data_IF_565211609046
#
_entry.id   IF_565211609046
#
_cell.length_a   1.000
_cell.length_b   1.000
_cell.length_c   1.000
_cell.angle_alpha   90.00
_cell.angle_beta   90.00
_cell.angle_gamma   90.00
#
_symmetry.space_group_name_H-M   'P 1'
#
loop_
_entity.id
_entity.type
_entity.pdbx_description
1 polymer ?
#
# COMPACT_ATOMS: atom_id res chain seq x y z
N UNK A 1 38.53 -3.98 27.61
CA UNK A 1 37.59 -2.93 28.57
C UNK A 1 38.27 -2.69 29.60
N UNK A 2 38.46 -1.84 30.65
CA UNK A 2 38.45 -1.68 31.99
C UNK A 2 37.13 -1.21 32.60
N UNK A 3 37.27 -2.10 33.52
CA UNK A 3 35.48 -2.24 34.71
C UNK A 3 36.00 -1.68 36.12
N UNK A 4 35.44 -0.58 36.37
CA UNK A 4 35.53 -0.42 37.68
C UNK A 4 34.13 -0.28 38.43
N UNK A 5 34.40 -0.01 40.09
CA UNK A 5 33.30 -0.13 41.20
C UNK A 5 33.51 0.64 42.04
N UNK A 6 32.38 1.67 41.81
CA UNK A 6 32.22 2.37 42.63
C UNK A 6 30.84 2.19 43.56
N UNK A 7 31.33 2.52 45.04
CA UNK A 7 29.85 2.14 45.95
C UNK A 7 29.59 4.14 45.77
N UNK A 8 28.29 4.47 45.64
CA UNK A 8 27.50 5.70 45.50
C UNK A 8 26.83 5.99 47.10
N UNK A 9 26.56 7.36 47.38
CA UNK A 9 25.75 8.14 47.74
C UNK A 9 25.75 9.46 46.98
N UNK A 10 24.57 9.88 46.35
CA UNK A 10 24.57 10.99 45.75
C UNK A 10 25.24 12.68 46.06
N UNK A 11 26.16 11.83 46.70
CA UNK A 11 26.95 13.38 47.40
C UNK A 11 28.35 13.01 47.09
N UNK A 12 28.95 13.93 46.55
CA UNK A 12 30.51 13.16 46.09
C UNK A 12 31.36 13.56 47.30
N UNK A 13 31.63 12.02 47.56
CA UNK A 13 32.85 11.40 48.61
C UNK A 13 33.41 10.46 47.65
N UNK A 14 34.51 10.48 48.19
CA UNK A 14 35.70 9.64 47.59
C UNK A 14 36.14 8.57 48.95
N UNK A 15 35.97 6.97 48.64
CA UNK A 15 36.73 6.18 49.87
C UNK A 15 35.71 5.65 51.43
N UNK A 16 36.44 5.68 52.43
CA UNK A 16 36.15 4.64 53.29
C UNK A 16 34.82 5.56 54.43
N UNK A 17 34.69 6.95 54.33
CA UNK A 17 33.09 7.40 54.68
C UNK A 17 31.71 7.67 54.25
N UNK A 18 31.81 6.76 53.20
CA UNK A 18 30.42 6.81 52.14
C UNK A 18 29.12 6.30 53.04
N UNK A 19 29.32 5.47 53.51
CA UNK A 19 28.53 4.58 54.11
C UNK A 19 27.83 5.64 55.42
N UNK A 20 28.73 6.17 56.03
CA UNK A 20 28.59 7.19 57.16
C UNK A 20 27.87 8.56 57.16
N UNK A 21 28.13 8.99 55.87
CA UNK A 21 27.29 10.30 54.90
C UNK A 21 26.55 9.73 54.56
N UNK A 22 25.94 8.91 53.70
CA UNK A 22 24.54 8.20 53.65
C UNK A 22 23.72 7.98 54.65
N UNK A 23 24.56 7.64 55.91
CA UNK A 23 23.63 7.46 57.25
C UNK A 23 23.39 9.03 57.90
N UNK A 24 24.20 9.91 57.87
CA UNK A 24 24.27 11.68 58.24
C UNK A 24 23.23 12.35 57.40
N UNK A 25 23.30 11.79 56.12
CA UNK A 25 22.17 12.45 55.52
C UNK A 25 20.91 12.20 55.69
N UNK A 26 20.52 10.72 56.33
CA UNK A 26 19.08 10.20 56.27
C UNK A 26 18.68 10.13 55.01
N UNK A 27 19.69 9.56 54.07
CA UNK A 27 19.47 9.07 52.87
C UNK A 27 18.81 7.57 52.64
N UNK A 28 17.40 7.08 52.56
CA UNK A 28 16.70 5.77 52.25
C UNK A 28 17.36 5.16 51.50
N UNK A 29 18.46 5.42 50.36
CA UNK A 29 18.87 4.26 49.24
C UNK A 29 20.28 4.73 49.56
N UNK A 30 20.90 3.70 49.21
CA UNK A 30 22.74 3.77 48.36
C UNK A 30 22.81 2.31 47.88
N UNK A 31 24.09 2.01 47.37
CA UNK A 31 24.15 1.36 46.39
C UNK A 31 25.54 0.89 45.95
N UNK A 32 25.74 0.13 44.78
CA UNK A 32 27.35 -0.19 44.06
C UNK A 32 26.61 0.68 42.48
N UNK A 33 27.36 0.97 41.52
CA UNK A 33 27.75 1.31 40.97
C UNK A 33 29.06 0.56 39.69
N UNK A 34 28.77 -0.06 38.48
CA UNK A 34 30.11 -0.39 37.68
C UNK A 34 30.03 -0.10 36.67
N UNK A 35 30.76 0.94 36.24
CA UNK A 35 30.81 1.58 34.89
C UNK A 35 32.34 1.39 34.03
N UNK A 36 31.98 1.49 32.63
CA UNK A 36 33.43 1.54 32.34
C UNK A 36 34.26 2.98 32.65
N UNK A 37 35.74 2.22 32.64
CA UNK A 37 36.98 2.86 32.68
C UNK A 37 37.39 3.76 31.92
N UNK A 38 36.81 5.15 31.99
CA UNK A 38 37.36 6.30 31.18
C UNK A 38 38.76 7.06 31.56
N UNK A 39 39.46 8.02 30.45
CA UNK A 39 40.38 8.61 31.15
C UNK A 39 39.78 9.84 32.36
N UNK A 40 38.28 10.01 32.46
CA UNK A 40 37.60 11.12 33.41
C UNK A 40 37.60 9.60 34.83
N UNK A 41 37.79 10.11 35.73
CA UNK A 41 37.57 9.24 37.26
C UNK A 41 36.10 9.68 37.18
N UNK A 42 35.64 8.13 37.56
CA UNK A 42 34.37 7.67 37.52
C UNK A 42 32.98 7.93 36.39
N UNK A 43 33.38 9.15 35.35
CA UNK A 43 32.87 9.52 34.05
C UNK A 43 32.54 8.52 33.48
N UNK A 44 33.01 7.27 33.45
CA UNK A 44 32.85 6.33 31.92
C UNK A 44 30.95 5.70 32.18
N UNK A 45 30.73 5.14 31.01
CA UNK A 45 29.24 4.92 30.82
C UNK A 45 28.45 3.82 31.98
N UNK A 46 27.47 3.63 32.89
CA UNK A 46 27.29 2.66 33.74
C UNK A 46 26.38 1.54 32.87
N UNK A 47 27.60 0.50 33.47
CA UNK A 47 26.91 -0.79 33.27
C UNK A 47 26.05 -1.42 33.92
N UNK A 48 26.22 -2.16 35.62
CA UNK A 48 25.47 -1.98 36.02
C UNK A 48 25.10 -1.41 37.32
N UNK A 49 23.62 -0.83 38.14
CA UNK A 49 23.84 -0.30 39.48
C UNK A 49 22.86 -0.92 40.03
N UNK A 50 23.46 -1.09 41.56
CA UNK A 50 22.30 -1.71 42.42
C UNK A 50 22.16 -0.96 43.65
N UNK A 51 20.59 -0.98 44.07
CA UNK A 51 19.89 0.24 44.90
C UNK A 51 19.87 -0.65 46.46
N UNK A 52 20.28 -0.26 47.13
CA UNK A 52 20.22 -1.18 48.43
C UNK A 52 19.73 -0.08 49.38
N UNK A 53 18.67 -0.44 50.08
CA UNK A 53 17.52 0.32 51.16
C UNK A 53 18.36 0.59 52.36
N UNK A 54 18.35 1.64 52.70
CA UNK A 54 19.25 2.06 54.08
C UNK A 54 17.26 1.69 55.01
N UNK A 55 17.59 0.63 56.18
CA UNK A 55 16.95 0.56 57.27
C UNK A 55 17.06 1.66 58.45
N UNK A 56 16.27 1.56 59.16
CA UNK A 56 15.92 2.42 60.46
C UNK A 56 17.04 1.53 61.49
N UNK A 57 18.25 1.80 62.01
CA UNK A 57 19.12 1.53 62.89
C UNK A 57 20.04 0.62 62.30
N UNK A 58 20.53 0.74 60.50
CA UNK A 58 21.83 0.82 59.70
C UNK A 58 23.02 1.56 60.62
N UNK A 59 24.06 1.00 60.61
CA UNK A 59 25.04 1.45 60.79
C UNK A 59 26.38 1.80 59.46
N UNK A 60 27.02 2.46 59.87
CA UNK A 60 28.00 2.88 58.94
C UNK A 60 28.55 1.12 58.22
N UNK A 61 28.95 -0.29 59.26
CA UNK A 61 29.51 -1.09 58.92
C UNK A 61 28.24 -1.98 58.57
N UNK A 62 27.26 -1.88 58.86
CA UNK A 62 25.90 -2.74 58.37
C UNK A 62 25.72 -2.33 56.66
N UNK A 63 25.99 -1.09 56.83
CA UNK A 63 25.02 -0.55 55.53
C UNK A 63 26.77 -1.17 54.49
N UNK A 64 28.11 -0.69 54.73
CA UNK A 64 28.97 -1.24 54.06
C UNK A 64 28.84 -2.91 53.83
N UNK A 65 28.59 -3.87 54.92
CA UNK A 65 28.46 -4.98 54.52
C UNK A 65 27.55 -5.52 53.66
N UNK A 66 25.96 -4.86 53.53
CA UNK A 66 25.21 -5.14 51.88
C UNK A 66 25.75 -4.57 51.35
N UNK A 67 26.56 -3.70 51.11
CA UNK A 67 26.57 -3.19 49.65
C UNK A 67 27.72 -3.97 49.24
N UNK A 68 28.95 -4.50 49.57
CA UNK A 68 29.48 -5.15 49.55
C UNK A 68 29.17 -6.84 48.91
N UNK A 69 28.10 -6.33 49.67
CA UNK A 69 27.19 -8.20 49.56
C UNK A 69 26.89 -8.47 48.20
N UNK A 70 26.49 -7.09 47.57
CA UNK A 70 26.14 -6.98 46.24
C UNK A 70 27.35 -6.15 44.82
N UNK A 71 28.19 -6.14 45.38
CA UNK A 71 29.73 -5.69 44.47
C UNK A 71 29.80 -6.84 43.41
N UNK A 72 30.11 -8.03 44.19
CA UNK A 72 30.61 -9.09 43.61
C UNK A 72 29.53 -10.05 42.47
N UNK A 73 27.79 -9.50 42.94
CA UNK A 73 26.55 -10.30 41.91
C UNK A 73 26.71 -8.93 40.79
N UNK A 74 26.51 -7.78 41.33
CA UNK A 74 26.67 -6.51 40.20
C UNK A 74 28.01 -6.72 39.28
N UNK A 75 29.21 -6.87 39.66
CA UNK A 75 30.21 -7.42 38.96
C UNK A 75 30.27 -8.56 37.91
N UNK A 76 29.82 -9.97 38.28
CA UNK A 76 29.44 -11.01 37.59
C UNK A 76 28.78 -10.44 36.40
N UNK A 77 27.00 -9.76 37.03
CA UNK A 77 26.32 -9.17 35.62
C UNK A 77 27.10 -8.78 34.99
N UNK A 78 28.04 -7.75 35.17
CA UNK A 78 28.47 -6.63 34.23
C UNK A 78 29.29 -7.36 33.12
N UNK A 79 29.90 -8.03 33.74
CA UNK A 79 30.84 -9.09 33.11
C UNK A 79 30.12 -9.88 32.40
N UNK A 80 29.18 -10.60 32.88
CA UNK A 80 28.45 -10.98 31.75
C UNK A 80 27.39 -10.02 30.21
N UNK A 81 27.40 -9.01 30.49
CA UNK A 81 26.93 -8.14 29.83
C UNK A 81 27.93 -7.60 28.86
N UNK A 82 29.43 -7.34 29.33
CA UNK A 82 30.20 -7.19 28.69
C UNK A 82 30.83 -8.01 27.48
N UNK A 83 31.21 -9.24 28.51
CA UNK A 83 31.27 -10.71 27.67
C UNK A 83 30.26 -11.34 26.53
N UNK A 84 29.03 -11.04 26.65
CA UNK A 84 28.34 -11.37 25.41
C UNK A 84 28.43 -10.56 24.44
N UNK A 85 29.20 -9.80 24.46
CA UNK A 85 29.42 -8.85 23.29
C UNK A 85 28.30 -8.09 22.99
N UNK A 86 28.35 -6.84 21.85
CA UNK A 86 26.99 -6.26 21.52
C UNK A 86 25.91 -7.53 20.69
N UNK A 87 25.05 -8.01 21.45
CA UNK A 87 24.36 -9.02 21.18
C UNK A 87 23.11 -8.16 19.95
N UNK A 88 23.64 -8.13 18.74
CA UNK A 88 22.91 -7.35 17.52
C UNK A 88 21.50 -7.99 17.69
N UNK A 89 20.42 -7.48 17.76
CA UNK A 89 18.95 -8.38 17.74
C UNK A 89 18.43 -8.03 16.47
N UNK A 90 17.79 -8.47 16.02
CA UNK A 90 16.60 -8.15 14.68
C UNK A 90 15.96 -6.71 14.33
N UNK A 91 15.80 -6.14 15.68
CA UNK A 91 15.64 -4.66 15.95
C UNK A 91 16.70 -4.02 15.60
N UNK A 92 17.91 -3.89 15.99
CA UNK A 92 19.01 -3.23 15.74
C UNK A 92 19.54 -3.18 14.02
N UNK A 93 19.01 -4.71 13.52
CA UNK A 93 19.40 -4.30 12.20
C UNK A 93 18.41 -3.96 11.62
N UNK A 94 17.01 -3.41 11.88
CA UNK A 94 16.30 -2.11 11.16
C UNK A 94 15.24 -3.29 11.70
N UNK A 95 14.53 -4.35 11.65
CA UNK A 95 13.29 -5.36 11.32
C UNK A 95 12.82 -5.42 13.16
N UNK A 96 11.51 -5.07 13.35
CA UNK A 96 11.08 -4.68 14.78
C UNK A 96 9.43 -5.67 14.74
N UNK A 97 9.58 -6.99 14.66
CA UNK A 97 8.53 -8.18 15.15
C UNK A 97 7.55 -7.44 15.65
N UNK A 98 7.29 -6.76 16.94
CA UNK A 98 6.59 -6.39 18.20
C UNK A 98 5.53 -5.49 16.94
N UNK A 99 6.25 -4.04 16.13
CA UNK A 99 5.39 -3.87 15.45
C UNK A 99 4.40 -4.01 14.37
N UNK A 100 5.31 -5.30 13.72
CA UNK A 100 4.66 -6.43 12.97
C UNK A 100 3.62 -6.92 13.17
N UNK A 101 3.74 -7.37 14.23
CA UNK A 101 2.51 -8.20 15.12
C UNK A 101 1.28 -6.84 15.79
N UNK A 102 1.90 -5.91 15.93
CA UNK A 102 0.53 -4.93 16.26
C UNK A 102 -0.34 -4.24 15.24
N UNK A 103 0.78 -4.22 13.88
CA UNK A 103 0.04 -4.22 12.05
C UNK A 103 -0.68 -5.00 11.93
N UNK A 104 -0.44 -6.59 12.63
CA UNK A 104 -2.05 -7.77 12.21
C UNK A 104 -3.25 -7.74 12.83
N UNK A 105 -3.15 -6.99 14.32
CA UNK A 105 -3.99 -6.57 14.75
C UNK A 105 -5.19 -5.34 14.40
N UNK A 106 -3.89 -4.57 13.96
CA UNK A 106 -5.11 -3.56 13.28
C UNK A 106 -5.61 -3.67 12.27
N UNK A 107 -4.89 -4.19 11.71
CA UNK A 107 -5.59 -4.94 9.59
C UNK A 107 -6.88 -5.61 9.72
N UNK A 108 -6.80 -6.79 11.35
CA UNK A 108 -7.56 -7.80 11.37
C UNK A 108 -9.59 -7.36 10.84
N UNK A 109 -9.35 -6.35 11.70
CA UNK A 109 -11.14 -6.11 11.34
C UNK A 109 -11.28 -5.36 9.97
N UNK A 110 -10.38 -4.71 9.11
CA UNK A 110 -10.71 -4.08 7.86
C UNK A 110 -10.49 -5.89 6.91
N UNK A 111 -9.85 -6.43 6.89
CA UNK A 111 -10.16 -7.75 6.75
C UNK A 111 -11.67 -8.84 6.79
N UNK A 112 -11.87 -8.67 8.07
CA UNK A 112 -13.00 -9.05 7.99
C UNK A 112 -14.32 -8.44 7.38
N UNK A 113 -13.91 -6.65 7.24
CA UNK A 113 -15.21 -6.49 6.94
C UNK A 113 -15.16 -6.72 5.21
N UNK A 114 -14.35 -7.66 4.66
CA UNK A 114 -14.28 -7.70 3.18
C UNK A 114 -15.20 -9.46 2.50
N UNK A 115 -15.31 -9.79 3.49
CA UNK A 115 -15.54 -11.08 3.72
C UNK A 115 -16.94 -11.48 2.69
N UNK A 116 -16.65 -12.24 1.92
CA UNK A 116 -18.12 -12.75 1.08
C UNK A 116 -17.78 -14.46 0.98
N UNK A 117 -18.99 -14.76 0.76
CA UNK A 117 -19.26 -16.28 0.48
C UNK A 117 -17.92 -16.95 0.29
N UNK A 118 -17.39 -18.35 0.44
CA UNK A 118 -15.85 -18.94 0.15
C UNK A 118 -15.36 -18.24 0.99
N UNK A 119 -14.86 -17.08 1.65
CA UNK A 119 -13.53 -16.70 2.09
C UNK A 119 -14.16 -16.57 3.80
N UNK A 120 -14.46 -17.81 4.79
CA UNK A 120 -14.76 -17.62 5.88
C UNK A 120 -13.55 -17.60 7.11
N UNK A 121 -12.10 -17.70 6.67
CA UNK A 121 -10.87 -18.05 7.54
C UNK A 121 -10.68 -16.60 8.05
N UNK A 122 -10.22 -16.39 9.23
CA UNK A 122 -9.43 -15.98 10.27
C UNK A 122 -8.27 -15.16 9.45
N UNK A 123 -7.56 -13.98 9.48
CA UNK A 123 -6.09 -13.86 8.95
C UNK A 123 -5.35 -14.71 10.28
N UNK A 124 -3.91 -14.99 10.25
CA UNK A 124 -2.85 -15.39 11.23
C UNK A 124 -2.48 -17.35 10.51
N UNK A 125 -3.06 -18.02 9.51
CA UNK A 125 -2.71 -18.94 9.18
C UNK A 125 -1.10 -18.61 7.69
N UNK A 126 -0.86 -19.72 7.34
CA UNK A 126 0.19 -19.23 6.35
C UNK A 126 -0.48 -18.85 5.46
N UNK A 127 -1.65 -19.06 4.84
CA UNK A 127 -2.27 -18.84 3.49
C UNK A 127 -3.46 -18.51 3.71
N UNK A 128 -4.56 -17.56 2.83
CA UNK A 128 -5.66 -17.84 3.01
C UNK A 128 -6.65 -18.73 2.22
N UNK A 129 -7.57 -18.61 2.66
CA UNK A 129 -8.47 -20.14 1.69
C UNK A 129 -9.76 -19.64 1.11
N UNK A 130 -9.77 -20.09 -0.09
CA UNK A 130 -11.36 -19.45 -0.60
C UNK A 130 -11.84 -20.82 -1.11
N UNK A 131 -13.52 -20.96 -0.48
CA UNK A 131 -14.04 -22.25 -0.98
C UNK A 131 -14.86 -21.82 -2.31
N UNK A 132 -14.47 -22.24 -3.39
CA UNK A 132 -14.91 -21.83 -4.45
C UNK A 132 -16.99 -22.26 -4.89
N UNK A 133 -17.55 -23.45 -4.24
CA UNK A 133 -18.73 -23.88 -4.07
C UNK A 133 -19.19 -23.08 -3.25
N UNK A 134 -18.53 -22.79 -1.94
CA UNK A 134 -19.29 -22.07 -1.10
C UNK A 134 -19.62 -20.65 -1.67
N UNK A 135 -18.84 -20.11 -2.79
CA UNK A 135 -19.23 -19.10 -3.65
C UNK A 135 -19.74 -19.18 -4.60
N UNK A 136 -20.75 -20.45 -4.57
CA UNK A 136 -21.67 -20.23 -5.89
C UNK A 136 -21.02 -20.57 -7.48
N UNK A 137 -20.01 -21.43 -7.60
CA UNK A 137 -18.95 -21.78 -8.45
C UNK A 137 -19.09 -23.73 -8.67
N UNK A 138 -19.33 -23.65 -10.14
CA UNK A 138 -19.34 -25.15 -10.32
C UNK A 138 -17.35 -25.37 -10.64
N UNK A 139 -16.96 -26.14 -9.84
CA UNK A 139 -15.45 -26.64 -10.35
C UNK A 139 -15.38 -27.35 -12.05
N UNK A 140 -16.50 -27.47 -12.30
CA UNK A 140 -16.62 -28.45 -13.72
C UNK A 140 -15.78 -27.65 -14.96
N UNK A 141 -16.79 -26.72 -14.62
CA UNK A 141 -16.83 -25.58 -15.84
C UNK A 141 -16.02 -24.17 -15.61
N UNK A 142 -15.89 -24.09 -14.17
CA UNK A 142 -14.75 -22.77 -14.18
C UNK A 142 -13.54 -22.82 -14.07
N UNK A 143 -12.94 -21.65 -14.84
CA UNK A 143 -11.84 -21.00 -14.54
C UNK A 143 -10.95 -20.47 -13.76
N UNK A 144 -9.94 -20.59 -13.02
CA UNK A 144 -9.53 -19.08 -12.28
C UNK A 144 -8.90 -18.55 -12.81
N UNK A 145 -9.00 -17.26 -12.72
CA UNK A 145 -8.00 -16.07 -13.55
C UNK A 145 -7.18 -15.40 -12.15
N UNK A 146 -5.73 -15.23 -12.61
CA UNK A 146 -4.75 -14.16 -11.29
C UNK A 146 -4.62 -13.02 -12.21
N UNK A 147 -4.37 -12.28 -11.37
CA UNK A 147 -3.46 -10.75 -11.39
C UNK A 147 -3.25 -10.06 -10.98
N UNK A 148 -2.21 -9.80 -11.37
CA UNK A 148 -1.16 -8.75 -10.67
C UNK A 148 -0.48 -7.63 -11.15
N UNK A 149 -0.84 -6.68 -10.26
CA UNK A 149 0.06 -5.36 -10.77
C UNK A 149 0.55 -4.37 -9.35
N UNK A 150 1.20 -3.53 -9.72
CA UNK A 150 1.42 -2.49 -8.14
C UNK A 150 0.96 -0.91 -8.42
N UNK A 151 1.46 -0.32 -7.57
CA UNK A 151 0.37 1.43 -7.60
C UNK A 151 1.62 2.49 -8.16
N UNK A 152 2.78 1.52 -8.46
CA UNK A 152 4.22 2.46 -8.95
C UNK A 152 4.32 4.09 -8.48
N UNK A 153 4.88 4.74 -8.95
CA UNK A 153 5.10 6.32 -9.22
C UNK A 153 3.93 7.16 -8.61
N UNK A 154 3.18 6.94 -8.47
CA UNK A 154 2.04 7.17 -7.61
C UNK A 154 2.38 7.55 -6.08
N UNK A 155 2.87 6.17 -5.23
CA UNK A 155 3.41 6.44 -4.17
C UNK A 155 4.30 7.31 -3.80
N UNK A 156 4.64 8.17 -4.71
CA UNK A 156 6.16 9.07 -4.56
C UNK A 156 5.17 10.47 -4.06
N UNK A 157 3.74 10.56 -4.59
CA UNK A 157 2.80 11.43 -3.98
C UNK A 157 2.62 11.25 -2.86
N UNK A 158 1.78 10.09 -2.48
CA UNK A 158 1.16 9.82 -1.62
C UNK A 158 2.65 9.82 -0.34
N UNK A 159 3.38 9.65 -0.10
CA UNK A 159 5.08 10.09 0.93
C UNK A 159 5.11 11.66 0.90
N UNK A 160 5.06 12.31 -0.38
CA UNK A 160 5.09 13.51 0.04
C UNK A 160 4.23 14.44 0.47
N UNK A 161 3.19 14.06 0.83
CA UNK A 161 1.86 14.40 0.88
C UNK A 161 1.64 13.81 2.60
N UNK A 162 1.83 12.31 2.42
CA UNK A 162 1.86 12.30 3.91
C UNK A 162 0.39 11.62 4.49
N UNK A 163 -0.18 11.44 2.85
CA UNK A 163 -1.55 10.55 2.58
C UNK A 163 -1.57 9.01 2.31
N UNK A 164 -1.68 8.08 2.65
CA UNK A 164 -1.65 6.62 2.58
C UNK A 164 -3.19 5.77 2.34
N UNK A 165 -4.38 6.43 2.98
CA UNK A 165 -5.73 5.91 2.99
C UNK A 165 -6.05 5.90 1.34
N UNK A 166 -5.46 5.90 0.47
CA UNK A 166 -6.24 6.04 -1.06
C UNK A 166 -5.17 5.11 -1.55
N UNK A 167 -4.23 5.05 -1.62
CA UNK A 167 -3.39 3.72 -2.68
C UNK A 167 -3.62 2.41 -2.83
N UNK A 168 -3.64 2.26 -1.15
CA UNK A 168 -4.64 0.42 -1.31
C UNK A 168 -5.60 0.86 -2.54
N UNK A 169 -6.77 1.56 -2.50
CA UNK A 169 -7.79 1.15 -3.41
C UNK A 169 -7.22 1.33 -5.03
N UNK A 170 -6.28 1.84 -5.20
CA UNK A 170 -5.23 1.82 -6.33
C UNK A 170 -4.99 0.70 -6.61
N UNK A 171 -3.95 -0.07 -5.74
CA UNK A 171 -3.87 -1.45 -5.98
C UNK A 171 -4.55 -2.22 -6.21
N UNK A 172 -5.63 -2.41 -5.59
CA UNK A 172 -6.84 -2.91 -5.83
C UNK A 172 -7.59 -2.97 -7.51
N UNK A 173 -8.08 -1.72 -8.02
CA UNK A 173 -8.60 -1.24 -8.90
C UNK A 173 -6.93 -2.19 -10.07
N UNK A 174 -6.21 -1.36 -10.18
CA UNK A 174 -5.10 -2.02 -11.03
C UNK A 174 -5.33 -3.38 -11.64
N UNK A 175 -5.47 -4.45 -10.53
CA UNK A 175 -5.22 -5.62 -10.45
C UNK A 175 -6.89 -6.46 -10.69
N UNK A 176 -8.08 -5.74 -10.13
CA UNK A 176 -9.16 -6.67 -10.29
C UNK A 176 -9.96 -5.88 -11.73
N UNK A 177 -8.96 -4.64 -12.30
CA UNK A 177 -10.24 -4.17 -13.70
C UNK A 177 -9.28 -4.73 -14.44
N UNK A 178 -8.09 -5.52 -14.57
CA UNK A 178 -7.39 -6.06 -15.54
C UNK A 178 -7.83 -7.80 -15.04
N UNK A 179 -8.84 -8.02 -14.40
CA UNK A 179 -8.96 -9.54 -14.14
C UNK A 179 -10.52 -9.90 -14.13
N UNK A 180 -11.37 -8.42 -14.89
CA UNK A 180 -12.36 -8.27 -15.32
C UNK A 180 -12.68 -8.58 -16.73
N UNK A 181 -11.65 -8.13 -16.83
CA UNK A 181 -11.26 -7.34 -18.50
C UNK A 181 -11.24 -9.38 -19.73
N UNK A 182 -11.60 -10.27 -18.72
CA UNK A 182 -10.90 -11.21 -19.26
C UNK A 182 -12.22 -12.35 -18.87
N UNK A 183 -13.74 -11.29 -18.40
CA UNK A 183 -14.87 -11.79 -17.68
C UNK A 183 -15.12 -12.47 -16.95
N UNK A 184 -13.90 -12.54 -15.89
CA UNK A 184 -13.27 -13.52 -14.57
C UNK A 184 -14.60 -12.21 -13.20
N UNK A 185 -15.19 -13.14 -12.08
CA UNK A 185 -15.43 -12.22 -11.02
C UNK A 185 -14.68 -12.49 -10.25
N UNK A 186 -13.66 -11.45 -9.81
CA UNK A 186 -13.33 -11.14 -8.55
C UNK A 186 -13.68 -12.23 -6.96
N UNK A 187 -12.93 -12.79 -6.79
CA UNK A 187 -13.35 -13.78 -5.52
C UNK A 187 -12.36 -13.33 -4.29
N UNK A 188 -10.83 -13.13 -4.49
CA UNK A 188 -10.29 -12.57 -3.03
C UNK A 188 -9.00 -11.94 -3.80
N UNK A 189 -8.08 -11.30 -2.88
CA UNK A 189 -6.76 -10.45 -2.93
C UNK A 189 -6.49 -10.88 -1.79
N UNK A 190 -4.81 -10.40 -2.28
CA UNK A 190 -3.67 -10.29 -1.45
C UNK A 190 -2.70 -9.39 -1.96
N UNK A 191 -2.11 -8.69 -0.83
CA UNK A 191 -1.61 -7.78 -0.92
C UNK A 191 -0.02 -8.25 -0.34
N UNK A 192 1.11 -7.19 -1.11
CA UNK A 192 2.39 -7.59 -0.48
C UNK A 192 3.02 -5.62 -0.20
N UNK A 193 3.44 -5.68 1.13
CA UNK A 193 3.78 -4.39 1.76
C UNK A 193 4.80 -4.80 2.24
N UNK A 194 5.89 -3.60 1.33
CA UNK A 194 7.89 -3.93 1.36
C UNK A 194 8.13 -2.58 1.87
N UNK A 195 8.80 -2.56 3.10
CA UNK A 195 9.18 -0.77 3.28
C UNK A 195 11.01 -0.82 3.90
N UNK A 196 11.60 0.20 4.03
CA UNK A 196 12.66 -0.13 4.53
C UNK A 196 12.52 -0.11 5.78
N UNK A 197 11.85 0.44 6.80
CA UNK A 197 11.43 0.29 7.91
C UNK A 197 9.83 0.33 8.40
N UNK A 198 9.04 0.14 9.23
CA UNK A 198 7.93 -0.45 9.25
C UNK A 198 7.09 1.15 9.78
N UNK A 199 6.26 1.73 9.38
CA UNK A 199 5.28 2.38 10.12
C UNK A 199 4.15 2.29 10.49
N UNK A 200 3.83 1.69 11.40
CA UNK A 200 2.53 1.31 11.58
C UNK A 200 1.10 2.07 10.97
N UNK A 201 0.82 3.46 11.25
CA UNK A 201 -0.11 3.95 10.88
C UNK A 201 0.12 4.24 9.50
N UNK A 202 0.91 4.15 8.92
CA UNK A 202 1.08 4.71 7.68
C UNK A 202 0.13 3.01 6.69
N UNK A 203 1.15 2.08 7.10
CA UNK A 203 1.20 0.58 6.56
C UNK A 203 -0.57 0.40 6.94
N UNK A 204 -0.74 0.64 8.37
CA UNK A 204 -2.81 0.37 8.58
C UNK A 204 -3.09 1.01 7.30
N UNK A 205 -3.18 2.44 7.13
CA UNK A 205 -3.89 3.29 6.54
C UNK A 205 -3.79 3.02 5.18
N UNK A 206 -2.92 2.10 4.34
CA UNK A 206 -2.87 1.60 3.07
C UNK A 206 -3.31 0.02 3.41
N UNK A 207 -3.58 -0.64 3.97
CA UNK A 207 -4.47 -1.72 4.44
C UNK A 207 -5.48 -1.64 4.38
N UNK A 208 -6.27 -0.82 5.11
CA UNK A 208 -7.57 0.20 5.14
C UNK A 208 -8.21 0.40 3.47
N UNK A 209 -7.01 1.25 2.75
CA UNK A 209 -7.69 1.81 1.58
C UNK A 209 -7.40 0.22 0.92
N UNK A 210 -6.54 -0.64 0.66
CA UNK A 210 -7.42 -2.08 0.27
C UNK A 210 -8.35 -2.77 0.32
N UNK A 211 -8.89 -2.90 2.01
CA UNK A 211 -10.07 -3.25 2.20
C UNK A 211 -11.07 -2.72 1.99
N UNK A 212 -11.32 -1.10 1.58
CA UNK A 212 -12.17 -0.28 1.04
C UNK A 212 -11.93 -0.78 -0.47
N UNK A 213 -11.39 -0.93 -1.30
CA UNK A 213 -11.21 -1.48 -2.95
C UNK A 213 -11.82 -2.55 -2.75
N UNK A 214 -11.02 -3.91 -1.79
CA UNK A 214 -11.67 -4.83 -2.06
C UNK A 214 -13.39 -5.21 -1.80
N UNK A 215 -14.13 -3.69 -1.06
CA UNK A 215 -15.42 -3.63 -0.49
C UNK A 215 -16.00 -3.56 -1.99
N UNK A 216 -15.58 -2.41 -2.75
CA UNK A 216 -16.15 -1.78 -4.29
C UNK A 216 -15.66 -3.04 -5.17
N UNK A 217 -14.89 -3.91 -4.94
CA UNK A 217 -14.63 -5.27 -6.29
C UNK A 217 -15.52 -6.45 -5.85
N UNK A 218 -16.18 -6.31 -4.42
CA UNK A 218 -16.78 -7.31 -4.16
C UNK A 218 -16.35 -8.30 -3.84
N UNK A 219 -14.75 -8.41 -3.57
CA UNK A 219 -13.65 -9.74 -3.23
C UNK A 219 -13.18 -9.31 -2.01
N UNK A 220 -12.78 -10.62 -1.60
CA UNK A 220 -12.07 -10.78 0.03
C UNK A 220 -11.06 -10.71 0.18
N UNK A 221 -10.23 -9.62 0.80
CA UNK A 221 -8.67 -9.48 1.24
C UNK A 221 -8.55 -10.67 2.66
N UNK A 222 -7.86 -11.28 1.87
CA UNK A 222 -7.91 -12.97 2.79
C UNK A 222 -6.41 -13.22 3.42
N UNK A 223 -5.91 -12.04 3.00
CA UNK A 223 -4.21 -12.02 3.34
C UNK A 223 -3.12 -11.48 2.85
N UNK A 224 -1.92 -11.26 3.11
CA UNK A 224 -1.00 -10.41 2.42
C UNK A 224 0.16 -11.03 3.01
N UNK A 225 1.03 -9.90 3.01
CA UNK A 225 2.98 -9.74 3.50
C UNK A 225 3.03 -8.83 3.64
N UNK A 226 4.01 -8.79 4.93
CA UNK A 226 4.83 -7.04 5.40
C UNK A 226 6.19 -7.47 5.75
N UNK A 227 6.90 -7.18 4.45
CA UNK A 227 8.24 -7.23 4.71
C UNK A 227 9.11 -5.70 5.08
N UNK A 228 9.89 -6.09 6.10
CA UNK A 228 10.90 -4.78 5.99
C UNK A 228 11.94 -5.42 6.21
N UNK A 229 13.08 -4.73 4.97
CA UNK A 229 13.83 -4.67 4.36
C UNK A 229 14.83 -3.28 4.33
N UNK A 230 15.32 -3.10 5.51
CA UNK A 230 16.21 -2.49 5.46
C UNK A 230 17.66 -2.25 4.52
N UNK A 231 17.82 -0.95 3.79
CA UNK A 231 18.75 -0.84 2.95
C UNK A 231 18.19 -0.62 1.25
N UNK A 232 17.37 -1.84 1.18
CA UNK A 232 16.51 -1.98 -0.36
C UNK A 232 15.39 -0.68 -0.64
N UNK A 233 15.03 -0.14 0.72
CA UNK A 233 14.05 0.95 0.46
C UNK A 233 14.49 1.68 1.82
N UNK A 234 14.35 3.19 1.31
CA UNK A 234 14.54 4.49 2.52
C UNK A 234 13.61 4.54 3.45
N UNK A 235 14.20 4.57 4.67
CA UNK A 235 13.49 4.94 5.76
C UNK A 235 11.94 5.57 5.75
N UNK A 236 11.09 4.94 5.74
CA UNK A 236 9.69 5.40 5.68
C UNK A 236 8.88 5.67 4.23
N UNK A 237 10.04 5.23 3.13
CA UNK A 237 9.42 4.41 1.84
C UNK A 237 8.62 3.39 1.85
N UNK A 238 7.65 2.69 0.73
CA UNK A 238 7.19 1.79 0.89
C UNK A 238 7.31 1.25 -0.54
N UNK A 239 6.55 -0.09 -1.06
CA UNK A 239 6.48 -0.70 -2.40
C UNK A 239 5.05 -1.25 -2.24
N UNK A 240 3.73 -1.61 -3.06
CA UNK A 240 2.82 -2.49 -2.84
C UNK A 240 3.02 -3.12 -4.29
N UNK A 241 2.52 -4.34 -4.38
CA UNK A 241 2.29 -5.32 -5.09
C UNK A 241 0.83 -6.24 -4.70
N UNK A 242 -0.03 -5.85 -5.65
CA UNK A 242 -1.43 -6.51 -5.66
C UNK A 242 -1.55 -8.38 -6.26
N UNK A 243 -2.36 -8.97 -5.64
CA UNK A 243 -2.85 -10.03 -6.47
C UNK A 243 -4.34 -10.32 -6.60
N UNK A 244 -5.00 -10.57 -7.61
CA UNK A 244 -6.41 -10.68 -7.03
C UNK A 244 -6.55 -11.75 -8.05
N UNK A 245 -7.56 -12.47 -7.69
CA UNK A 245 -7.76 -14.08 -7.92
C UNK A 245 -9.44 -13.89 -8.54
N UNK A 246 -10.07 -14.06 -9.39
CA UNK A 246 -11.36 -14.13 -9.52
C UNK A 246 -11.30 -15.70 -10.66
N UNK A 247 -13.20 -15.93 -10.76
CA UNK A 247 -13.18 -16.98 -11.51
C UNK A 247 -14.37 -16.36 -12.95
N UNK A 248 -14.21 -17.63 -13.81
CA UNK A 248 -15.06 -17.13 -15.13
C UNK A 248 -15.64 -18.70 -15.50
N UNK A 249 -16.69 -18.70 -15.94
CA UNK A 249 -17.22 -20.15 -16.68
C UNK A 249 -16.73 -19.90 -17.77
N UNK A 250 -16.76 -20.83 -18.40
CA UNK A 250 -15.71 -21.08 -19.78
C UNK A 250 -16.17 -20.72 -21.02
N UNK A 251 -17.74 -20.71 -20.86
CA UNK A 251 -18.60 -20.15 -22.33
C UNK A 251 -18.38 -18.44 -21.97
N UNK A 252 -17.94 -17.73 -20.93
CA UNK A 252 -17.89 -16.55 -20.39
C UNK A 252 -16.60 -15.48 -20.81
N UNK A 253 -15.99 -16.41 -21.03
CA UNK A 253 -14.09 -16.07 -21.05
C UNK A 253 -14.19 -14.75 -22.46
N UNK A 254 -13.76 -13.50 -22.06
CA UNK A 254 -13.73 -12.74 -23.02
C UNK A 254 -12.19 -12.58 -22.95
N UNK A 255 -11.68 -12.21 -24.26
CA UNK A 255 -12.83 -11.59 -25.77
C UNK A 255 -13.58 -12.79 -26.03
N UNK A 256 -14.74 -12.28 -26.84
CA UNK A 256 -15.42 -13.92 -27.47
C UNK A 256 -16.38 -12.92 -28.55
N UNK A 257 -16.18 -13.70 -29.82
CA UNK A 257 -17.00 -13.17 -31.35
C UNK A 257 -17.04 -11.32 -31.50
N UNK A 258 -15.70 -11.17 -31.49
CA UNK A 258 -15.41 -9.75 -31.31
C UNK A 258 -15.21 -9.30 -33.22
N UNK A 259 -15.99 -8.38 -33.67
CA UNK A 259 -15.80 -8.29 -35.18
C UNK A 259 -15.68 -6.68 -35.53
N UNK A 260 -15.60 -7.06 -36.92
CA UNK A 260 -15.67 -5.59 -37.49
C UNK A 260 -16.71 -4.98 -37.03
N UNK A 261 -17.94 -3.90 -37.10
CA UNK A 261 -18.93 -3.61 -36.69
C UNK A 261 -19.36 -3.34 -35.47
N UNK A 262 -18.75 -4.19 -34.95
CA UNK A 262 -19.21 -3.72 -33.64
C UNK A 262 -18.90 -1.94 -32.65
N UNK A 263 -19.23 -2.16 -31.57
CA UNK A 263 -19.56 -0.40 -31.05
C UNK A 263 -18.47 -0.51 -29.93
N UNK A 264 -17.76 0.59 -29.86
CA UNK A 264 -17.04 0.94 -28.58
C UNK A 264 -17.38 1.92 -27.12
N UNK A 265 -17.82 1.34 -26.45
CA UNK A 265 -18.60 2.34 -25.08
C UNK A 265 -17.52 2.61 -24.19
N UNK A 266 -17.13 3.62 -24.02
CA UNK A 266 -16.23 4.31 -22.55
C UNK A 266 -16.87 4.77 -21.59
N UNK A 267 -15.95 4.24 -20.66
CA UNK A 267 -16.69 4.83 -19.45
C UNK A 267 -15.23 5.29 -18.56
N UNK A 268 -16.09 6.71 -17.68
CA UNK A 268 -15.50 7.52 -17.70
C UNK A 268 -14.06 6.93 -16.48
N UNK A 269 -12.61 7.89 -16.24
CA UNK A 269 -11.86 7.44 -15.57
C UNK A 269 -12.82 8.62 -14.25
N UNK A 270 -11.96 8.16 -12.65
CA UNK A 270 -11.88 9.13 -11.78
C UNK A 270 -10.73 10.36 -11.38
N UNK A 271 -9.90 10.12 -12.93
CA UNK A 271 -8.69 11.29 -13.32
C UNK A 271 -7.47 10.24 -13.75
N UNK A 272 -6.11 10.68 -13.30
CA UNK A 272 -5.07 10.26 -14.05
C UNK A 272 -4.92 8.54 -13.78
N UNK A 273 -5.86 7.90 -12.36
CA UNK A 273 -5.77 6.30 -12.03
C UNK A 273 -4.01 6.47 -11.96
N UNK A 274 -3.26 5.34 -11.98
CA UNK A 274 -2.35 4.83 -11.43
C UNK A 274 -1.16 4.44 -12.35
N UNK A 275 -1.55 5.00 -13.73
CA UNK A 275 0.07 5.15 -14.68
C UNK A 275 0.47 6.72 -15.45
N UNK A 276 1.48 6.57 -15.30
CA UNK A 276 2.17 8.10 -16.24
C UNK A 276 2.34 8.90 -15.22
N UNK A 277 2.58 8.51 -13.53
CA UNK A 277 3.00 9.32 -12.62
C UNK A 277 4.39 10.47 -12.43
N UNK A 278 5.27 9.19 -13.45
CA UNK A 278 6.83 9.71 -13.60
C UNK A 278 6.72 11.51 -14.37
N UNK A 279 5.92 11.23 -15.28
CA UNK A 279 5.46 12.55 -16.40
C UNK A 279 4.92 13.61 -15.20
N UNK A 280 4.18 12.86 -14.96
CA UNK A 280 3.12 14.35 -13.86
C UNK A 280 4.20 14.66 -12.77
N UNK A 281 4.91 13.85 -11.85
CA UNK A 281 6.02 14.78 -10.93
C UNK A 281 6.81 15.59 -11.54
N UNK A 282 7.15 15.37 -13.02
CA UNK A 282 8.28 16.02 -13.97
C UNK A 282 7.33 17.65 -14.07
N UNK A 283 6.09 17.28 -14.76
CA UNK A 283 5.59 18.35 -14.56
C UNK A 283 5.30 19.27 -13.44
N UNK A 284 5.04 18.70 -12.71
CA UNK A 284 4.70 19.64 -11.19
C UNK A 284 6.19 20.29 -10.94
N UNK A 285 7.43 20.00 -11.23
CA UNK A 285 8.75 20.05 -10.79
C UNK A 285 9.01 21.27 -12.19
N UNK A 286 8.65 21.31 -13.35
CA UNK A 286 9.10 22.02 -14.31
C UNK A 286 8.05 22.93 -13.95
N UNK A 287 6.81 23.27 -13.57
CA UNK A 287 5.75 24.34 -13.45
C UNK A 287 6.60 24.85 -12.16
N UNK A 288 7.13 24.61 -11.11
CA UNK A 288 7.45 24.57 -9.92
C UNK A 288 6.52 24.79 -8.82
N UNK A 289 5.54 23.80 -9.12
CA UNK A 289 4.14 23.58 -8.12
C UNK A 289 4.64 22.98 -7.00
N UNK A 290 3.82 23.13 -5.89
CA UNK A 290 4.60 22.48 -4.71
C UNK A 290 2.89 21.19 -4.68
N UNK A 291 2.54 20.03 -3.60
CA UNK A 291 1.74 19.30 -3.44
C UNK A 291 0.52 19.71 -2.63
N UNK A 292 1.33 20.86 -1.95
CA UNK A 292 0.40 21.37 -0.93
C UNK A 292 -0.53 22.65 -1.35
N UNK A 293 0.21 22.82 -2.98
CA UNK A 293 -0.41 24.37 -3.32
C UNK A 293 -1.85 24.15 -3.78
N UNK A 294 -2.91 24.64 -4.03
CA UNK A 294 -4.08 25.00 -5.03
C UNK A 294 -3.72 24.63 -6.10
N UNK A 295 -5.02 23.30 -6.55
CA UNK A 295 -5.12 23.03 -7.61
C UNK A 295 -5.51 23.95 -8.78
N UNK A 296 -4.84 23.73 -9.65
CA UNK A 296 -5.39 24.94 -10.86
C UNK A 296 -6.48 24.02 -11.95
N UNK A 297 -6.34 22.14 -11.60
CA UNK A 297 -7.21 22.30 -12.70
C UNK A 297 -8.71 21.22 -11.93
N UNK A 298 -8.71 21.60 -10.54
CA UNK A 298 -9.73 21.59 -9.62
C UNK A 298 -10.01 21.97 -8.58
N UNK A 299 -10.99 23.16 -8.83
CA UNK A 299 -10.96 24.09 -7.48
C UNK A 299 -12.04 23.44 -6.13
N UNK A 300 -12.59 22.20 -6.37
CA UNK A 300 -12.61 21.20 -5.00
C UNK A 300 -11.97 20.41 -4.30
N UNK A 301 -11.12 20.78 -5.06
CA UNK A 301 -9.48 19.91 -3.98
C UNK A 301 -8.73 20.68 -3.04
N UNK A 302 -8.45 19.95 -2.15
CA UNK A 302 -7.86 20.88 -1.30
C UNK A 302 -6.31 21.77 -1.53
N UNK A 303 -5.87 20.44 -2.24
CA UNK A 303 -4.45 20.75 -2.90
C UNK A 303 -4.31 20.08 -4.37
N UNK A 304 -3.27 20.42 -5.13
CA UNK A 304 -2.58 19.61 -5.72
C UNK A 304 -2.75 18.24 -5.60
N UNK A 305 -2.01 17.71 -4.44
CA UNK A 305 -1.58 16.23 -3.84
C UNK A 305 -2.88 15.77 -3.44
N UNK A 306 -3.55 16.06 -3.27
CA UNK A 306 -5.29 15.88 -2.64
C UNK A 306 -6.34 15.10 -4.58
N UNK A 307 -6.07 16.27 -5.11
CA UNK A 307 -6.59 15.71 -6.34
C UNK A 307 -5.83 15.00 -7.46
N UNK A 308 -4.46 14.18 -7.13
CA UNK A 308 -3.37 13.52 -7.91
C UNK A 308 -3.58 12.57 -6.85
N UNK A 309 -3.86 11.95 -5.96
CA UNK A 309 -3.90 11.07 -5.14
C UNK A 309 -5.45 10.22 -5.18
N UNK A 310 -6.19 11.29 -6.01
CA UNK A 310 -7.79 10.52 -6.50
C UNK A 310 -7.79 9.12 -6.72
N UNK A 311 -8.46 7.86 -6.67
CA UNK A 311 -8.31 6.63 -6.11
C UNK A 311 -8.33 6.23 -7.68
N UNK A 312 -8.00 5.27 -8.36
CA UNK A 312 -8.16 4.22 -9.70
C UNK A 312 -9.58 4.15 -9.32
N UNK A 313 -10.54 4.21 -10.36
CA UNK A 313 -11.94 3.80 -10.18
C UNK A 313 -12.04 2.59 -10.50
N UNK A 314 -12.68 1.43 -9.46
CA UNK A 314 -13.18 0.31 -10.14
C UNK A 314 -14.39 0.10 -10.86
N UNK A 315 -14.09 -1.04 -11.93
CA UNK A 315 -15.26 -1.29 -12.52
C UNK A 315 -15.75 -2.29 -12.36
N UNK A 316 -15.76 -3.01 -11.36
CA UNK A 316 -16.68 -4.34 -11.24
C UNK A 316 -17.67 -4.40 -11.05
N UNK A 317 -18.50 -3.23 -10.11
CA UNK A 317 -19.79 -3.70 -9.96
C UNK A 317 -20.34 -3.00 -11.30
N UNK A 318 -19.89 -2.22 -11.95
CA UNK A 318 -20.85 -1.13 -13.35
C UNK A 318 -20.87 -2.60 -14.26
N UNK A 319 -19.41 -3.36 -14.69
CA UNK A 319 -19.44 -4.31 -15.96
C UNK A 319 -19.74 -5.83 -15.18
N UNK A 320 -19.15 -6.73 -14.62
CA UNK A 320 -19.97 -7.86 -13.83
C UNK A 320 -21.32 -8.29 -14.28
N UNK A 321 -22.41 -7.20 -14.50
CA UNK A 321 -24.16 -7.67 -14.26
C UNK A 321 -23.67 -7.94 -16.17
N UNK A 322 -23.38 -6.87 -16.81
CA UNK A 322 -22.99 -7.12 -17.87
C UNK A 322 -22.53 -7.90 -18.67
N UNK A 323 -21.52 -8.82 -18.40
CA UNK A 323 -20.58 -9.96 -18.18
C UNK A 323 -21.58 -11.42 -18.50
N UNK A 324 -22.15 -11.11 -17.10
CA UNK A 324 -23.26 -12.27 -16.52
C UNK A 324 -24.33 -12.13 -17.64
N UNK A 325 -24.60 -11.23 -18.17
CA UNK A 325 -25.81 -11.11 -19.74
C UNK A 325 -25.40 -11.27 -20.68
N UNK A 326 -24.29 -11.56 -20.88
CA UNK A 326 -23.76 -11.84 -22.83
C UNK A 326 -23.87 -10.54 -23.19
N UNK A 327 -23.88 -9.40 -22.72
CA UNK A 327 -23.70 -7.87 -23.23
C UNK A 327 -22.34 -7.46 -23.71
N UNK A 328 -21.55 -7.80 -23.56
CA UNK A 328 -20.04 -7.66 -23.88
C UNK A 328 -19.24 -8.88 -24.65
N UNK A 329 -18.40 -8.03 -25.42
CA UNK A 329 -17.70 -9.51 -26.48
C UNK A 329 -16.15 -9.12 -25.74
N UNK A 330 -16.12 -8.16 -25.41
CA UNK A 330 -14.53 -7.84 -25.08
C UNK A 330 -14.40 -6.47 -23.96
N UNK A 331 -13.32 -6.49 -23.26
CA UNK A 331 -12.63 -5.21 -22.61
C UNK A 331 -11.54 -5.29 -22.72
N UNK A 332 -11.13 -3.80 -22.11
CA UNK A 332 -10.21 -3.15 -22.31
C UNK A 332 -9.72 -1.96 -21.42
N UNK A 333 -9.01 -2.54 -20.04
CA UNK A 333 -8.32 -1.47 -19.33
C UNK A 333 -7.65 -0.18 -19.62
N UNK A 334 -7.43 0.85 -19.87
CA UNK A 334 -6.80 1.86 -20.07
C UNK A 334 -5.91 2.12 -19.25
N UNK A 335 -4.60 1.76 -19.08
CA UNK A 335 -3.65 2.17 -18.09
C UNK A 335 -2.46 2.89 -19.15
N UNK A 336 -1.00 2.09 -18.69
CA UNK A 336 0.12 2.51 -19.58
C UNK A 336 -0.15 1.57 -20.85
N UNK A 337 0.73 2.48 -22.14
CA UNK A 337 -0.03 2.78 -23.46
C UNK A 337 -1.54 2.98 -23.60
N UNK A 338 -2.45 3.91 -23.08
CA UNK A 338 -3.40 4.73 -23.44
C UNK A 338 -4.11 3.78 -24.05
N UNK A 339 -5.18 4.00 -24.87
CA UNK A 339 -6.42 4.11 -25.45
C UNK A 339 -5.89 3.17 -26.99
N UNK A 340 -4.66 3.50 -27.60
CA UNK A 340 -3.39 3.39 -28.66
C UNK A 340 -2.97 1.81 -28.59
N UNK A 341 -2.41 1.58 -27.45
CA UNK A 341 -2.08 0.09 -27.01
C UNK A 341 -2.69 -1.07 -25.97
N UNK A 342 -4.11 -0.49 -25.59
CA UNK A 342 -4.81 -1.34 -24.64
C UNK A 342 -5.95 -1.76 -25.28
N UNK A 343 -6.34 -1.22 -26.46
CA UNK A 343 -7.43 -1.85 -26.90
C UNK A 343 -7.27 -2.78 -28.15
N UNK A 344 -6.28 -2.40 -28.42
CA UNK A 344 -6.23 -3.50 -29.23
C UNK A 344 -5.40 -5.21 -29.19
N UNK A 345 -5.41 -5.33 -27.64
CA UNK A 345 -4.74 -6.61 -27.03
C UNK A 345 -6.25 -6.74 -26.51
N UNK A 346 -7.32 -6.52 -27.22
CA UNK A 346 -8.92 -7.53 -27.03
C UNK A 346 -9.22 -7.62 -28.18
N UNK A 347 -8.65 -7.41 -29.12
CA UNK A 347 -9.36 -7.06 -30.26
C UNK A 347 -8.31 -8.98 -31.33
N UNK A 348 -9.11 -9.75 -32.06
CA UNK A 348 -8.69 -10.52 -32.82
C UNK A 348 -7.75 -10.12 -34.12
N UNK A 349 -6.91 -10.69 -34.75
CA UNK A 349 -6.28 -10.64 -35.67
C UNK A 349 -7.04 -10.16 -37.09
N UNK A 350 -6.94 -9.04 -37.67
CA UNK A 350 -7.37 -8.71 -38.87
C UNK A 350 -8.73 -7.61 -38.50
N UNK A 351 -9.00 -7.16 -37.03
CA UNK A 351 -9.87 -6.27 -36.33
C UNK A 351 -8.73 -5.13 -36.09
N UNK A 352 -8.89 -3.56 -36.23
CA UNK A 352 -8.87 -2.88 -35.67
C UNK A 352 -10.21 -1.98 -35.22
N UNK A 353 -9.51 -0.73 -34.28
CA UNK A 353 -10.80 0.47 -33.86
C UNK A 353 -10.36 1.69 -34.46
N UNK A 354 -11.43 2.45 -34.67
CA UNK A 354 -11.75 4.08 -35.12
C UNK A 354 -12.24 4.44 -33.96
N UNK A 355 -11.58 5.58 -33.45
CA UNK A 355 -12.25 6.04 -32.00
C UNK A 355 -12.58 7.48 -33.09
N UNK A 356 -13.97 8.16 -33.00
CA UNK A 356 -14.46 9.31 -33.27
C UNK A 356 -15.10 10.10 -32.61
N UNK A 357 -15.45 9.50 -31.31
CA UNK A 357 -16.65 10.01 -30.23
C UNK A 357 -15.83 9.85 -28.98
N UNK A 358 -14.24 10.47 -28.66
CA UNK A 358 -13.53 10.50 -27.88
C UNK A 358 -13.66 12.33 -26.82
N UNK A 359 -15.27 12.28 -26.01
CA UNK A 359 -15.21 12.84 -24.42
C UNK A 359 -14.33 14.42 -24.55
N UNK A 360 -14.71 15.69 -24.61
CA UNK A 360 -13.39 16.30 -24.02
C UNK A 360 -12.86 16.26 -22.82
N UNK A 361 -11.86 15.94 -22.93
CA UNK A 361 -10.46 15.85 -22.15
C UNK A 361 -11.03 16.43 -20.16
N UNK A 362 -10.77 15.84 -19.36
CA UNK A 362 -11.13 16.14 -18.17
C UNK A 362 -9.69 17.53 -17.47
N UNK A 363 -10.15 18.40 -17.08
CA UNK A 363 -9.23 19.43 -16.46
C UNK A 363 -7.94 18.83 -16.19
N UNK A 364 -7.20 18.18 -15.67
CA UNK A 364 -6.33 17.71 -15.18
C UNK A 364 -5.18 17.17 -16.39
N UNK A 365 -5.90 16.58 -17.68
CA UNK A 365 -5.46 15.96 -19.20
C UNK A 365 -5.14 17.14 -19.29
N UNK A 366 -5.83 18.09 -19.98
CA UNK A 366 -5.98 19.33 -20.45
C UNK A 366 -4.84 20.22 -19.98
N UNK A 367 -4.73 20.81 -18.50
CA UNK A 367 -3.56 20.96 -17.96
C UNK A 367 -2.29 20.41 -17.74
N UNK A 368 -2.12 18.64 -18.04
CA UNK A 368 -1.01 18.31 -18.61
C UNK A 368 -0.71 18.62 -19.86
N UNK A 369 -1.36 18.64 -20.84
CA UNK A 369 -1.21 18.67 -22.34
C UNK A 369 -0.54 19.86 -22.53
N UNK A 370 -0.90 20.75 -21.94
CA UNK A 370 -0.35 22.23 -22.20
C UNK A 370 0.94 22.82 -21.34
N UNK A 371 1.06 21.96 -20.25
CA UNK A 371 2.51 22.12 -19.60
C UNK A 371 3.06 21.08 -19.87
N UNK A 372 2.92 20.10 -20.98
CA UNK A 372 4.08 18.83 -20.89
C UNK A 372 4.31 19.71 -23.06
N UNK A 373 3.23 19.85 -23.25
CA UNK A 373 3.31 20.11 -24.83
C UNK A 373 3.23 18.83 -25.76
N UNK A 374 3.03 18.02 -25.14
CA UNK A 374 2.48 16.29 -26.12
C UNK A 374 1.59 16.57 -26.88
N UNK A 375 1.49 16.06 -28.30
CA UNK A 375 0.58 16.34 -28.87
C UNK A 375 -0.49 15.30 -28.90
N UNK A 376 -1.92 15.10 -29.77
CA UNK A 376 -2.90 14.29 -29.03
C UNK A 376 -2.11 12.24 -28.55
N UNK A 377 -1.22 12.08 -29.74
CA UNK A 377 -0.97 10.57 -30.22
C UNK A 377 -0.10 10.58 -28.47
N UNK A 378 0.81 11.12 -28.36
CA UNK A 378 1.17 10.94 -26.94
C UNK A 378 0.43 11.64 -25.84
N UNK A 379 -0.48 12.40 -25.63
CA UNK A 379 -1.57 11.74 -24.46
C UNK A 379 -1.68 10.55 -24.55
N UNK A 380 -2.65 10.32 -25.91
CA UNK A 380 -3.44 8.83 -25.67
C UNK A 380 -2.70 7.67 -25.44
N UNK A 381 -1.68 7.79 -25.71
CA UNK A 381 -0.37 6.64 -25.38
C UNK A 381 0.15 6.51 -24.05
N UNK A 382 -0.08 7.51 -23.61
CA UNK A 382 0.87 7.49 -21.79
C UNK A 382 -0.25 7.46 -21.04
N UNK A 383 -1.58 8.27 -20.87
CA UNK A 383 -2.46 8.35 -20.52
C UNK A 383 -3.92 8.13 -20.56
N UNK A 384 -4.75 7.84 -19.66
CA UNK A 384 -6.20 7.54 -19.95
C UNK A 384 -7.25 8.43 -20.95
N UNK A 385 -6.41 9.68 -20.23
CA UNK A 385 -7.42 10.93 -20.89
C UNK A 385 -8.72 11.08 -21.08
N UNK A 386 -9.42 10.63 -19.56
CA UNK A 386 -10.66 10.58 -19.46
C UNK A 386 -11.58 9.20 -19.53
N UNK A 387 -10.72 8.40 -20.03
CA UNK A 387 -11.30 6.35 -20.42
C UNK A 387 -10.79 5.91 -19.89
N UNK A 388 -10.92 5.25 -18.57
CA UNK A 388 -10.56 4.32 -18.11
C UNK A 388 -10.95 2.53 -18.43
N UNK A 389 -11.81 2.45 -18.63
CA UNK A 389 -12.39 1.67 -19.49
C UNK A 389 -12.99 1.33 -21.14
N UNK A 390 -13.09 0.20 -21.49
CA UNK A 390 -13.46 0.43 -22.76
C UNK A 390 -14.00 -0.99 -23.22
N UNK A 391 -15.72 -1.02 -23.41
CA UNK A 391 -16.22 -2.49 -23.78
C UNK A 391 -16.47 -2.26 -25.45
N UNK A 392 -16.29 -3.53 -25.46
CA UNK A 392 -16.80 -4.05 -27.11
C UNK A 392 -18.41 -5.08 -26.95
N UNK A 393 -19.04 -3.88 -27.39
CA UNK A 393 -20.53 -4.95 -27.41
C UNK A 393 -21.05 -4.64 -29.05
N UNK A 394 -21.69 -5.84 -28.98
CA UNK A 394 -22.76 -5.28 -30.21
C UNK A 394 -23.74 -4.38 -30.85
N UNK A 395 -23.48 -4.13 -31.84
CA UNK A 395 -24.87 -2.77 -32.28
C UNK A 395 -26.06 -3.30 -31.81
N UNK A 396 -26.43 -3.98 -31.53
CA UNK A 396 -28.23 -4.00 -31.16
C UNK A 396 -28.10 -4.39 -29.86
N UNK A 397 -26.98 -4.70 -29.10
CA UNK A 397 -26.89 -4.69 -27.26
C UNK A 397 -26.53 -3.24 -26.81
N UNK A 398 -25.95 -2.27 -27.88
CA UNK A 398 -25.62 -1.25 -26.99
C UNK A 398 -26.40 -0.33 -26.63
N UNK A 399 -27.70 -0.12 -26.85
CA UNK A 399 -28.66 0.49 -25.50
C UNK A 399 -28.73 -0.01 -24.38
N UNK A 400 -29.14 -1.16 -24.81
CA UNK A 400 -29.13 -1.91 -23.35
C UNK A 400 -27.77 -1.87 -22.48
N UNK A 401 -26.77 -2.39 -23.34
CA UNK A 401 -25.45 -2.31 -22.11
C UNK A 401 -25.97 -0.97 -21.34
N UNK A 402 -25.82 0.07 -22.31
CA UNK A 402 -25.50 1.57 -21.31
C UNK A 402 -26.21 1.78 -20.42
N UNK A 403 -27.67 1.33 -20.88
CA UNK A 403 -28.71 1.39 -19.67
C UNK A 403 -28.79 0.68 -18.70
N UNK A 404 -28.03 -0.45 -18.92
CA UNK A 404 -27.81 -1.21 -17.54
C UNK A 404 -26.37 -0.51 -16.94
N UNK A 405 -25.51 -0.24 -17.28
CA UNK A 405 -24.32 0.32 -16.95
C UNK A 405 -24.84 1.62 -15.73
N UNK A 406 -25.86 2.59 -16.79
CA UNK A 406 -26.48 4.02 -15.81
C UNK A 406 -27.45 3.23 -14.51
N UNK A 407 -27.53 2.01 -14.43
CA UNK A 407 -28.42 1.32 -13.24
C UNK A 407 -27.62 1.11 -12.70
N UNK A 408 -26.25 0.27 -12.65
CA UNK A 408 -25.30 0.14 -11.89
C UNK A 408 -24.25 1.59 -11.52
N UNK A 409 -24.97 2.50 -12.06
CA UNK A 409 -23.93 3.67 -10.97
C UNK A 409 -22.79 4.71 -11.80
N UNK A 410 -22.94 3.88 -13.26
CA UNK A 410 -21.93 4.83 -14.32
C UNK A 410 -22.60 6.28 -14.85
N UNK A 411 -22.24 7.44 -14.32
CA UNK A 411 -22.85 8.45 -14.57
C UNK A 411 -22.58 8.41 -16.20
N UNK A 412 -21.85 8.67 -16.77
CA UNK A 412 -21.22 8.57 -18.25
C UNK A 412 -21.10 7.96 -19.12
N UNK A 413 -21.14 7.22 -20.17
CA UNK A 413 -20.92 6.43 -20.93
C UNK A 413 -20.68 6.59 -22.13
N UNK A 414 -19.74 6.81 -22.81
CA UNK A 414 -19.19 7.48 -23.92
C UNK A 414 -19.62 6.41 -25.57
N UNK A 415 -20.01 7.00 -26.61
CA UNK A 415 -19.56 6.00 -28.03
C UNK A 415 -18.39 6.59 -28.34
N UNK A 416 -17.14 5.45 -28.06
CA UNK A 416 -16.50 5.89 -28.72
C UNK A 416 -16.06 6.14 -30.14
N UNK A 417 -17.00 5.15 -30.57
CA UNK A 417 -16.69 4.51 -32.83
C UNK A 417 -17.02 3.05 -32.56
N UNK A 418 -16.21 2.82 -33.57
CA UNK A 418 -16.59 1.08 -33.92
C UNK A 418 -15.38 0.39 -33.99
N UNK A 419 -15.48 -1.07 -33.90
CA UNK A 419 -14.34 -1.63 -34.54
C UNK A 419 -14.47 -1.84 -36.48
N UNK A 420 -13.15 -2.27 -36.71
CA UNK A 420 -13.37 -1.95 -38.43
C UNK A 420 -12.16 -2.96 -39.24
N UNK A 421 -12.43 -3.58 -40.24
CA UNK A 421 -11.48 -4.31 -41.04
C UNK A 421 -9.75 -3.63 -40.54
N UNK A 422 -9.33 -4.00 -40.21
CA UNK A 422 -7.56 -3.84 -40.49
C UNK A 422 -6.89 -4.62 -39.42
N UNK A 423 -6.02 -3.13 -38.88
CA UNK A 423 -5.32 -3.55 -37.09
C UNK A 423 -4.93 -2.14 -36.42
N UNK A 424 -4.70 -2.13 -34.90
CA UNK A 424 -4.57 -1.36 -34.52
C UNK A 424 -5.53 -0.28 -33.89
N UNK A 425 -5.73 0.80 -33.52
CA UNK A 425 -6.47 1.84 -33.13
C UNK A 425 -5.77 3.42 -33.85
N UNK A 426 -6.89 3.51 -34.70
CA UNK A 426 -6.91 4.98 -34.70
C UNK A 426 -8.18 6.02 -34.09
N UNK A 427 -7.72 7.22 -34.02
CA UNK A 427 -8.21 8.03 -33.53
C UNK A 427 -7.97 9.12 -34.48
N UNK A 428 -9.77 9.75 -34.66
CA UNK A 428 -9.93 10.34 -35.32
C UNK A 428 -10.74 11.84 -35.14
N UNK A 429 -10.96 11.94 -34.06
CA UNK A 429 -11.55 12.92 -32.73
C UNK A 429 -10.44 13.75 -32.60
N UNK A 430 -10.10 14.95 -32.72
CA UNK A 430 -9.31 16.01 -31.34
C UNK A 430 -9.33 15.63 -30.31
N UNK A 431 -8.81 15.79 -29.24
CA UNK A 431 -8.34 15.97 -27.85
C UNK A 431 -8.58 17.44 -27.28
N UNK A 432 -9.63 18.07 -27.60
CA UNK A 432 -10.63 19.24 -27.05
C UNK A 432 -10.30 19.38 -25.60
#
# INVERSE_FOLDING_TARGET
MIINIVSHSFLFFVSSQVHQAVIDAGETETGCTIHQVTEEVDGGPIVVQKVIKVEKGDTAESLKAKVQAQEGTAFIEALEIVCRGDVISYADAGVNIDEGNRLVELIKPYCKATRRPGCDADLGGFGGLFDLAAAGFDTKDTVIIGATDGVGTKLRIAHSVGKHDTVGIDLVAMCVNDLIVAGGEPLFFLDYFATGRLEVEAAAAVVKGIAEGCKQAECGLIGGETAEMPSMYSDGEYDLAGFSVGAVHKDRILPQNVKAGDVLLGLSSSGIHSNGFSLVRKLIEKEKLDYSSPCPWDSTASSIGESLLTPTKIYVKACLPLIKKGLIKGMAHITGGGLLENLPRSLPDGVGAEISGHPPLPAVFSWMKQASGLDDTEMLRTFNCGIGMVLIVEPTSAAAATELLKSCGEKEVFNLGVLTAGSGTKVTSSLA
#
